data_IF_544320733255
#
_entry.id   IF_544320733255
#
_cell.length_a   1.000
_cell.length_b   1.000
_cell.length_c   1.000
_cell.angle_alpha   90.00
_cell.angle_beta   90.00
_cell.angle_gamma   90.00
#
_symmetry.space_group_name_H-M   'P 1'
#
loop_
_entity.id
_entity.type
_entity.pdbx_description
1 polymer ?
#
# COMPACT_ATOMS: atom_id res chain seq x y z
N UNK A 1 46.75 -20.05 -6.63
CA UNK A 1 46.48 -18.36 -7.12
C UNK A 1 45.15 -18.14 -7.56
N UNK A 2 44.39 -17.75 -6.42
CA UNK A 2 42.92 -16.85 -6.17
C UNK A 2 42.37 -15.89 -7.58
N UNK A 3 41.00 -15.96 -6.94
CA UNK A 3 40.33 -14.86 -7.54
C UNK A 3 40.08 -15.17 -9.27
N UNK A 4 39.13 -16.31 -9.52
CA UNK A 4 38.30 -15.54 -10.55
C UNK A 4 37.14 -16.74 -10.04
N UNK A 5 36.03 -16.16 -10.15
CA UNK A 5 35.25 -15.29 -10.74
C UNK A 5 34.04 -14.48 -9.52
N UNK A 6 34.46 -13.45 -9.43
CA UNK A 6 33.23 -12.53 -8.70
C UNK A 6 32.33 -11.60 -9.48
N UNK A 7 31.88 -12.31 -10.36
CA UNK A 7 30.73 -11.35 -11.19
C UNK A 7 29.78 -11.32 -10.44
N UNK A 8 29.40 -10.75 -9.64
CA UNK A 8 28.15 -10.61 -9.49
C UNK A 8 27.06 -10.47 -10.00
N UNK A 9 26.51 -11.24 -10.42
CA UNK A 9 25.05 -11.46 -11.25
C UNK A 9 24.14 -10.58 -10.21
N UNK A 10 24.35 -9.39 -10.26
CA UNK A 10 23.29 -8.42 -10.12
C UNK A 10 21.91 -9.20 -10.83
N UNK A 11 21.27 -9.51 -10.11
CA UNK A 11 19.80 -10.28 -10.98
C UNK A 11 18.88 -8.53 -10.93
N UNK A 12 18.89 -7.81 -11.52
CA UNK A 12 18.02 -6.62 -11.49
C UNK A 12 16.57 -7.33 -11.60
N UNK A 13 16.14 -6.66 -11.22
CA UNK A 13 14.31 -6.67 -11.20
C UNK A 13 14.17 -6.41 -12.85
N UNK A 14 13.73 -7.43 -13.46
CA UNK A 14 13.86 -7.51 -14.80
C UNK A 14 12.26 -8.29 -14.96
N UNK A 15 10.99 -7.48 -15.22
CA UNK A 15 10.01 -7.88 -15.43
C UNK A 15 9.50 -8.92 -16.86
N UNK A 16 9.47 -10.00 -16.60
CA UNK A 16 9.64 -10.92 -18.02
C UNK A 16 8.37 -10.63 -19.61
N UNK A 17 8.65 -10.29 -20.61
CA UNK A 17 7.68 -10.05 -21.58
C UNK A 17 6.50 -10.89 -21.40
N UNK A 18 6.22 -11.87 -20.83
CA UNK A 18 4.66 -12.20 -20.65
C UNK A 18 4.15 -11.41 -19.61
N UNK A 19 4.45 -10.62 -17.94
CA UNK A 19 4.39 -9.77 -17.14
C UNK A 19 3.95 -8.73 -17.85
N UNK A 20 4.70 -8.11 -18.46
CA UNK A 20 4.23 -7.23 -19.28
C UNK A 20 3.26 -6.94 -20.08
N UNK A 21 3.06 -7.94 -21.07
CA UNK A 21 1.46 -8.36 -21.75
C UNK A 21 0.28 -8.16 -20.83
N UNK A 22 0.58 -8.98 -19.47
CA UNK A 22 -0.55 -9.19 -18.90
C UNK A 22 -0.99 -7.77 -18.13
N UNK A 23 -0.15 -6.93 -17.82
CA UNK A 23 -0.29 -5.99 -17.18
C UNK A 23 -1.06 -5.19 -17.81
N UNK A 24 -0.09 -4.85 -19.46
CA UNK A 24 -0.99 -4.26 -20.55
C UNK A 24 -2.38 -4.66 -20.66
N UNK A 25 -2.78 -5.89 -20.80
CA UNK A 25 -4.18 -5.93 -21.12
C UNK A 25 -5.18 -6.08 -20.00
N UNK A 26 -4.26 -5.96 -18.51
CA UNK A 26 -5.61 -5.70 -17.11
C UNK A 26 -5.54 -3.89 -17.64
N UNK A 27 -4.39 -3.28 -18.04
CA UNK A 27 -4.77 -1.99 -18.00
C UNK A 27 -5.91 -1.87 -19.09
N UNK A 28 -5.73 -2.10 -20.55
CA UNK A 28 -6.75 -2.03 -21.65
C UNK A 28 -8.16 -2.59 -21.26
N UNK A 29 -8.19 -3.73 -20.15
CA UNK A 29 -9.64 -4.33 -20.02
C UNK A 29 -10.09 -3.39 -18.83
N UNK A 30 -9.52 -2.64 -18.10
CA UNK A 30 -9.70 -1.93 -17.23
C UNK A 30 -10.72 -0.56 -17.67
N UNK A 31 -9.69 -0.07 -18.99
CA UNK A 31 -9.86 1.71 -19.66
C UNK A 31 -11.08 0.95 -20.55
N UNK A 32 -11.32 -0.13 -20.96
CA UNK A 32 -12.65 -0.97 -21.75
C UNK A 32 -13.94 -0.81 -20.88
N UNK A 33 -13.76 -0.95 -20.08
CA UNK A 33 -14.66 -1.72 -18.89
C UNK A 33 -15.08 -0.14 -18.69
N UNK A 34 -14.50 0.67 -18.35
CA UNK A 34 -15.25 2.45 -17.92
C UNK A 34 -15.36 2.66 -18.84
N UNK A 35 -15.07 2.71 -20.27
CA UNK A 35 -15.46 3.25 -21.43
C UNK A 35 -17.39 3.19 -21.89
N UNK A 36 -17.45 1.42 -20.92
CA UNK A 36 -18.80 1.03 -21.06
C UNK A 36 -19.68 1.38 -20.28
N UNK A 37 -19.12 2.05 -18.85
CA UNK A 37 -19.38 1.85 -17.98
C UNK A 37 -20.09 3.63 -17.19
N UNK A 38 -21.14 3.46 -17.07
CA UNK A 38 -21.90 5.27 -16.69
C UNK A 38 -21.28 5.72 -15.18
N UNK A 39 -21.33 6.54 -15.18
CA UNK A 39 -21.20 7.40 -14.02
C UNK A 39 -22.01 7.59 -12.69
N UNK A 40 -22.97 7.32 -13.06
CA UNK A 40 -23.98 6.83 -11.99
C UNK A 40 -23.64 5.44 -11.28
N UNK A 41 -23.31 4.39 -12.05
CA UNK A 41 -22.50 3.16 -11.61
C UNK A 41 -21.73 3.57 -10.79
N UNK A 42 -20.81 4.03 -10.91
CA UNK A 42 -19.34 4.51 -10.02
C UNK A 42 -19.89 5.21 -8.50
N UNK A 43 -21.17 6.18 -8.35
CA UNK A 43 -21.13 6.89 -7.49
C UNK A 43 -22.36 5.99 -6.67
N UNK A 44 -22.58 4.54 -6.84
CA UNK A 44 -23.15 4.07 -5.95
C UNK A 44 -22.62 2.24 -6.32
N UNK A 45 -21.63 2.45 -6.30
CA UNK A 45 -20.47 1.18 -6.63
C UNK A 45 -20.59 0.52 -5.20
N UNK A 46 -21.01 -0.69 -5.46
CA UNK A 46 -20.86 -1.54 -3.95
C UNK A 46 -19.59 -2.00 -3.34
N UNK A 47 -18.70 -2.22 -4.46
CA UNK A 47 -17.04 -2.07 -3.54
C UNK A 47 -16.62 -1.36 -3.06
N UNK A 48 -16.66 0.11 -3.87
CA UNK A 48 -16.03 1.65 -2.73
C UNK A 48 -17.11 1.38 -1.76
N UNK A 49 -18.27 1.17 -2.02
CA UNK A 49 -19.24 1.06 -0.66
C UNK A 49 -18.59 0.48 0.75
N UNK A 50 -17.90 -0.95 0.30
CA UNK A 50 -17.82 -1.77 1.18
C UNK A 50 -16.14 -1.47 1.28
N UNK A 51 -15.11 -0.43 0.60
CA UNK A 51 -13.98 -0.15 1.06
C UNK A 51 -14.30 1.66 1.43
N UNK A 52 -14.92 1.96 1.23
CA UNK A 52 -15.76 3.23 2.64
C UNK A 52 -15.24 2.20 4.37
N UNK A 53 -16.22 1.46 4.51
CA UNK A 53 -16.11 0.78 5.47
C UNK A 53 -14.68 0.77 6.29
N UNK A 54 -14.32 -0.17 4.99
CA UNK A 54 -12.65 -0.48 5.61
C UNK A 54 -11.96 0.43 5.54
N UNK A 55 -11.90 1.40 4.91
CA UNK A 55 -11.12 3.04 5.21
C UNK A 55 -11.35 3.35 6.15
N UNK A 56 -12.79 4.03 6.57
CA UNK A 56 -13.18 4.17 7.80
C UNK A 56 -12.48 3.28 9.09
N UNK A 57 -12.24 2.59 9.22
CA UNK A 57 -11.31 1.99 10.44
C UNK A 57 -9.91 2.16 10.63
N UNK A 58 -9.55 2.56 9.57
CA UNK A 58 -7.91 3.37 9.70
C UNK A 58 -7.80 4.90 8.84
N UNK A 59 -8.56 5.59 8.86
CA UNK A 59 -8.56 6.64 8.14
C UNK A 59 -9.60 7.71 8.27
N UNK A 60 -9.44 8.73 8.98
CA UNK A 60 -10.09 9.88 9.35
C UNK A 60 -11.85 10.02 8.12
N UNK A 61 -11.07 10.22 6.71
CA UNK A 61 -12.09 10.35 6.14
C UNK A 61 -12.59 11.95 5.94
N UNK A 62 -11.46 12.28 5.99
CA UNK A 62 -11.99 14.04 5.83
C UNK A 62 -12.24 14.48 4.18
N UNK A 63 -13.18 14.86 3.63
CA UNK A 63 -13.78 14.77 2.67
C UNK A 63 -12.77 16.36 1.98
N UNK A 64 -12.03 17.39 2.55
CA UNK A 64 -11.37 18.33 1.91
C UNK A 64 -10.11 18.05 2.11
N UNK A 65 -9.55 16.23 2.75
CA UNK A 65 -8.52 16.05 2.37
C UNK A 65 -8.38 14.79 2.04
N UNK A 66 -9.41 14.65 1.15
CA UNK A 66 -9.99 13.40 0.44
C UNK A 66 -9.53 13.44 -1.36
N UNK A 67 -9.38 12.87 -2.06
CA UNK A 67 -10.02 12.89 -3.83
C UNK A 67 -11.17 12.28 -4.11
N UNK A 68 -11.68 12.77 -5.09
CA UNK A 68 -12.87 12.61 -5.66
C UNK A 68 -12.95 12.03 -6.60
N UNK A 69 -14.14 10.58 -6.89
CA UNK A 69 -14.30 10.07 -8.47
C UNK A 69 -15.59 10.27 -8.58
N UNK A 70 -15.94 11.39 -9.19
CA UNK A 70 -17.41 11.80 -10.11
C UNK A 70 -18.50 12.42 -8.55
N UNK A 71 -17.75 12.84 -8.40
CA UNK A 71 -18.64 14.12 -7.25
C UNK A 71 -18.35 12.92 -5.50
N UNK A 72 -18.04 11.64 -5.20
CA UNK A 72 -18.11 10.88 -4.74
C UNK A 72 -16.33 10.61 -3.94
N UNK A 73 -16.20 11.04 -2.74
CA UNK A 73 -15.17 11.06 -2.13
C UNK A 73 -14.66 9.15 -2.03
N UNK A 74 -13.64 9.19 -2.49
CA UNK A 74 -12.44 8.02 -2.17
C UNK A 74 -13.04 7.74 -0.53
N UNK A 75 -12.65 6.06 -0.77
CA UNK A 75 -12.78 5.58 0.35
C UNK A 75 -11.86 5.73 1.31
N UNK A 76 -10.41 6.35 0.97
CA UNK A 76 -9.50 7.17 1.76
C UNK A 76 -9.26 8.44 1.74
N UNK A 77 -8.30 9.13 2.65
CA UNK A 77 -8.17 10.57 2.45
C UNK A 77 -6.71 10.11 1.57
N UNK A 78 -6.51 11.67 1.08
CA UNK A 78 -5.20 11.42 0.08
C UNK A 78 -3.93 10.79 0.55
N UNK A 79 -3.71 11.33 2.03
CA UNK A 79 -2.89 10.85 2.61
C UNK A 79 -2.45 9.01 2.78
N UNK A 80 -3.84 8.74 3.30
CA UNK A 80 -3.73 6.95 3.11
C UNK A 80 -4.19 6.27 1.90
N UNK A 81 -4.41 6.77 0.84
CA UNK A 81 -4.23 6.29 -0.03
C UNK A 81 -3.03 6.57 -0.89
N UNK A 82 -1.94 7.28 -0.47
CA UNK A 82 -0.60 7.53 -1.02
C UNK A 82 -0.36 6.08 -0.39
N UNK A 83 -0.08 5.94 1.12
CA UNK A 83 0.37 5.13 1.67
C UNK A 83 -0.08 3.40 1.33
N UNK A 84 -1.19 3.36 1.15
CA UNK A 84 -1.73 1.93 0.94
C UNK A 84 -1.45 1.77 -0.68
N UNK A 85 -1.52 2.87 -1.83
CA UNK A 85 -0.86 2.41 -3.20
C UNK A 85 0.41 1.71 -3.05
N UNK A 86 1.55 3.13 -1.61
CA UNK A 86 2.53 2.67 -1.89
C UNK A 86 3.01 1.35 -1.72
N UNK A 87 2.36 0.27 -0.65
CA UNK A 87 2.11 -0.65 -0.33
C UNK A 87 1.90 -1.91 -1.22
N UNK A 88 0.68 -1.79 -2.27
CA UNK A 88 0.25 -2.34 -3.13
C UNK A 88 1.53 -2.38 -4.21
N UNK A 89 1.84 -1.50 -4.65
CA UNK A 89 2.67 -1.38 -5.35
C UNK A 89 4.13 -2.26 -5.31
N UNK A 90 4.44 -2.05 -3.67
CA UNK A 90 5.66 -3.03 -2.89
C UNK A 90 5.39 -4.69 -3.68
N UNK A 91 3.97 -5.04 -2.83
CA UNK A 91 3.56 -6.28 -2.93
C UNK A 91 3.87 -6.63 -4.48
N UNK A 92 3.20 -5.79 -5.41
CA UNK A 92 3.58 -6.56 -6.92
C UNK A 92 4.34 -6.37 -7.17
N UNK A 93 5.21 -5.31 -7.46
CA UNK A 93 6.68 -5.60 -7.99
C UNK A 93 7.42 -6.45 -7.33
N UNK A 94 7.31 -6.65 -6.39
CA UNK A 94 8.33 -7.67 -5.24
C UNK A 94 7.91 -9.09 -6.03
N UNK A 95 6.45 -9.26 -5.97
CA UNK A 95 5.40 -10.52 -6.25
C UNK A 95 5.94 -10.90 -7.96
N UNK A 96 6.23 -9.90 -8.58
CA UNK A 96 6.24 -9.83 -10.22
C UNK A 96 7.99 -10.44 -10.12
N UNK A 97 8.69 -9.83 -9.15
CA UNK A 97 10.30 -9.70 -9.51
C UNK A 97 10.48 -11.52 -8.77
N UNK A 98 9.10 -12.01 -8.62
CA UNK A 98 9.62 -13.48 -7.45
C UNK A 98 10.17 -13.29 -6.34
N UNK A 99 10.54 -12.37 -5.64
CA UNK A 99 11.20 -12.12 -4.26
C UNK A 99 9.96 -11.72 -3.50
N UNK A 100 9.16 -12.65 -3.40
CA UNK A 100 8.30 -12.24 -2.00
C UNK A 100 8.64 -13.33 -0.86
N UNK A 101 9.68 -14.37 -0.85
CA UNK A 101 10.81 -15.82 -0.56
C UNK A 101 11.95 -15.18 0.44
N UNK A 102 12.13 -13.76 -0.04
CA UNK A 102 13.41 -13.53 -0.21
C UNK A 102 13.53 -12.39 1.43
N UNK A 103 14.13 -13.19 2.45
CA UNK A 103 14.06 -12.51 4.15
C UNK A 103 14.97 -11.61 4.45
N UNK A 104 15.69 -10.95 3.82
CA UNK A 104 16.40 -10.02 4.47
C UNK A 104 16.05 -8.54 4.40
N UNK A 105 16.29 -7.59 5.39
CA UNK A 105 15.80 -6.50 4.95
C UNK A 105 16.54 -5.90 3.76
N UNK A 106 16.38 -4.56 2.90
CA UNK A 106 17.23 -3.34 2.73
C UNK A 106 18.09 -3.18 3.19
N UNK A 107 19.34 -3.29 2.61
CA UNK A 107 20.64 -2.57 2.72
C UNK A 107 20.84 -1.24 4.03
N UNK A 108 21.24 -0.98 4.85
CA UNK A 108 20.94 -0.14 5.77
C UNK A 108 20.61 1.28 5.36
N UNK A 109 21.68 1.70 4.17
CA UNK A 109 21.75 2.59 3.38
C UNK A 109 20.37 3.40 2.79
N UNK A 110 19.34 1.77 2.07
CA UNK A 110 18.24 2.00 1.87
C UNK A 110 17.49 2.57 2.95
N UNK A 111 17.32 1.67 3.80
CA UNK A 111 16.60 1.75 4.97
C UNK A 111 16.46 3.23 5.75
N UNK A 112 17.53 3.90 5.85
CA UNK A 112 17.87 5.53 6.31
C UNK A 112 17.20 5.96 5.45
N UNK A 113 16.95 6.12 3.99
CA UNK A 113 15.99 6.65 2.85
C UNK A 113 14.97 6.25 3.42
N UNK A 114 14.30 5.20 3.64
CA UNK A 114 12.68 4.86 3.72
C UNK A 114 12.68 5.26 5.35
N UNK A 115 13.94 5.39 6.30
CA UNK A 115 12.79 6.36 7.34
C UNK A 115 13.00 7.78 6.99
N UNK A 116 13.72 8.52 6.39
CA UNK A 116 13.39 9.51 5.82
C UNK A 116 12.12 9.73 4.88
N UNK A 117 11.95 9.00 4.11
CA UNK A 117 10.42 9.17 3.75
C UNK A 117 9.13 9.12 5.10
N UNK A 118 9.59 8.44 6.36
CA UNK A 118 8.22 8.55 7.16
C UNK A 118 8.70 9.67 7.81
N UNK A 119 9.74 10.20 7.95
CA UNK A 119 10.24 11.53 8.12
C UNK A 119 9.57 12.84 7.92
N UNK A 120 9.76 12.78 6.47
CA UNK A 120 9.28 13.62 5.79
C UNK A 120 7.62 13.27 5.57
N UNK A 121 6.58 12.40 6.00
CA UNK A 121 5.31 12.40 5.52
C UNK A 121 5.01 12.76 7.27
N UNK A 122 5.67 12.18 8.69
CA UNK A 122 5.39 12.86 10.09
C UNK A 122 5.69 13.97 10.11
N UNK A 123 6.38 15.14 8.97
CA UNK A 123 6.40 16.36 9.12
C UNK A 123 5.18 17.12 8.46
N UNK A 124 5.35 16.23 7.21
CA UNK A 124 3.60 17.25 6.55
C UNK A 124 2.39 16.82 7.60
N UNK A 125 2.72 15.61 8.20
CA UNK A 125 1.80 15.29 9.47
C UNK A 125 1.63 16.46 10.38
N UNK A 126 2.22 16.72 10.90
CA UNK A 126 2.20 17.75 12.05
C UNK A 126 2.11 19.44 10.71
N UNK A 127 2.58 19.56 9.84
CA UNK A 127 1.98 21.02 9.54
C UNK A 127 0.67 20.41 9.25
N UNK A 128 -0.20 19.81 8.33
CA UNK A 128 -1.30 19.67 8.21
C UNK A 128 -2.28 19.60 9.18
N UNK A 129 -1.91 19.30 10.56
CA UNK A 129 -2.08 19.04 11.92
C UNK A 129 -2.13 20.62 13.01
N UNK A 130 -1.61 21.56 12.54
CA UNK A 130 -1.15 22.78 12.93
C UNK A 130 -2.03 23.75 12.34
N UNK A 131 -2.92 23.27 10.86
CA UNK A 131 -3.78 24.11 10.36
C UNK A 131 -5.00 23.82 11.39
N UNK A 132 -5.21 22.76 11.57
CA UNK A 132 -6.67 23.04 12.75
C UNK A 132 -6.89 23.91 13.52
N UNK A 133 -6.15 24.67 14.01
CA UNK A 133 -5.75 25.38 15.39
C UNK A 133 -5.48 27.19 14.52
N UNK A 134 -6.74 27.95 14.44
CA UNK A 134 -5.91 29.48 13.63
C UNK A 134 -5.28 30.24 14.57
N UNK A 135 -4.65 30.06 15.21
CA UNK A 135 -3.46 30.48 16.17
C UNK A 135 -2.04 29.81 16.24
N UNK A 136 -1.93 28.81 15.60
CA UNK A 136 -0.42 28.01 15.17
C UNK A 136 0.44 28.08 14.06
N UNK A 137 1.47 28.46 13.92
CA UNK A 137 2.51 28.64 12.93
C UNK A 137 2.47 27.41 11.75
N UNK A 138 1.49 27.45 10.97
CA UNK A 138 1.80 26.83 9.70
C UNK A 138 3.12 26.88 8.61
N UNK A 139 3.86 26.13 8.33
CA UNK A 139 4.91 26.48 7.28
C UNK A 139 4.33 26.77 5.67
N UNK A 140 3.48 25.99 5.62
CA UNK A 140 2.69 26.32 4.17
C UNK A 140 1.06 25.25 3.82
N UNK A 141 0.54 26.16 2.97
CA UNK A 141 -0.84 25.24 3.15
C UNK A 141 -0.94 23.52 2.76
N UNK A 142 -1.92 23.27 3.77
CA UNK A 142 -1.78 21.57 3.39
C UNK A 142 -2.36 21.44 2.05
N UNK A 143 -1.24 20.59 0.88
CA UNK A 143 -2.04 20.10 0.15
C UNK A 143 -2.57 18.76 -0.38
N UNK A 144 -3.47 18.18 -1.31
CA UNK A 144 -3.96 16.74 -1.40
C UNK A 144 -2.53 16.01 -2.26
N UNK A 145 -2.01 16.26 -3.00
CA UNK A 145 -0.99 16.42 -3.60
C UNK A 145 0.15 15.69 -3.24
N UNK A 146 0.63 16.75 -2.15
CA UNK A 146 1.68 16.23 -1.09
C UNK A 146 1.54 15.60 -0.32
N UNK A 147 0.12 15.56 0.54
CA UNK A 147 -0.26 14.19 1.54
C UNK A 147 -0.16 12.82 0.46
N UNK A 148 -0.61 12.67 -0.96
CA UNK A 148 -0.64 11.82 -1.18
C UNK A 148 1.00 11.62 -1.94
N UNK A 149 2.37 12.25 -2.09
CA UNK A 149 3.26 11.73 -2.78
C UNK A 149 4.56 11.31 -1.32
N UNK A 150 3.85 12.17 0.17
CA UNK A 150 4.34 11.65 1.19
C UNK A 150 4.04 10.42 2.08
N UNK A 151 2.53 10.34 1.47
CA UNK A 151 2.09 8.72 1.57
C UNK A 151 2.70 7.71 0.63
N UNK A 152 2.88 7.70 -0.28
CA UNK A 152 3.28 6.22 -0.95
C UNK A 152 4.96 6.59 -0.61
N UNK A 153 5.79 7.80 -0.32
CA UNK A 153 6.99 7.26 0.20
C UNK A 153 6.99 6.22 1.42
N UNK A 154 6.19 6.83 2.44
CA UNK A 154 6.09 5.94 3.49
C UNK A 154 5.30 4.27 3.56
N UNK A 155 4.55 4.28 2.29
CA UNK A 155 4.31 3.08 1.77
C UNK A 155 4.78 2.10 1.69
N UNK A 156 5.92 2.61 0.66
CA UNK A 156 6.78 1.84 0.00
C UNK A 156 7.73 1.07 1.08
N UNK A 157 7.70 2.40 2.46
CA UNK A 157 8.59 1.57 3.20
C UNK A 157 8.15 0.78 4.02
N UNK A 158 6.86 1.04 3.96
CA UNK A 158 5.98 -0.19 4.72
C UNK A 158 6.11 -1.21 4.30
N UNK A 159 5.87 -1.67 2.97
CA UNK A 159 5.93 -2.78 2.35
C UNK A 159 7.08 -3.53 2.30
N UNK A 160 8.28 -2.36 1.81
CA UNK A 160 9.87 -2.86 1.63
C UNK A 160 10.14 -3.93 3.18
N UNK A 161 9.59 -3.38 4.49
CA UNK A 161 10.06 -3.68 5.25
C UNK A 161 8.79 -5.00 6.23
N UNK A 162 7.84 -5.10 5.38
CA UNK A 162 7.23 -6.03 6.07
C UNK A 162 7.14 -7.46 4.74
N UNK A 163 7.72 -6.84 3.86
CA UNK A 163 7.56 -8.18 2.96
C UNK A 163 8.50 -9.14 3.28
N UNK A 164 10.32 -8.94 3.55
CA UNK A 164 10.84 -9.79 4.24
C UNK A 164 10.48 -10.36 5.48
N UNK A 165 9.97 -9.51 6.40
CA UNK A 165 9.84 -10.34 7.63
C UNK A 165 8.45 -11.14 7.45
N UNK A 166 7.25 -10.87 6.94
CA UNK A 166 6.14 -11.71 6.36
C UNK A 166 7.29 -13.03 5.85
N UNK A 167 7.91 -12.85 4.88
CA UNK A 167 9.23 -14.01 4.40
C UNK A 167 9.72 -14.90 5.22
N UNK A 168 10.20 -14.25 6.56
CA UNK A 168 10.91 -15.05 7.36
C UNK A 168 9.99 -15.73 8.20
N UNK A 169 8.98 -14.98 8.61
CA UNK A 169 7.92 -15.91 9.21
C UNK A 169 6.99 -17.10 9.00
N UNK A 170 6.79 -16.64 7.42
CA UNK A 170 5.64 -18.13 6.95
C UNK A 170 6.94 -19.25 6.54
N UNK A 171 7.64 -18.30 5.35
CA UNK A 171 9.24 -19.76 4.87
C UNK A 171 9.60 -20.32 5.99
N UNK A 172 10.27 -21.25 5.71
CA UNK A 172 11.29 -22.28 5.43
C UNK A 172 12.42 -21.45 5.00
N UNK A 173 12.85 -20.39 5.62
CA UNK A 173 14.35 -19.50 4.89
C UNK A 173 15.60 -20.46 3.81
N UNK A 174 14.92 -20.56 2.71
CA UNK A 174 16.41 -21.12 1.80
C UNK A 174 17.00 -19.72 1.07
N UNK A 175 16.98 -18.38 1.47
CA UNK A 175 17.13 -17.74 0.71
C UNK A 175 17.31 -16.45 1.40
N UNK A 176 18.83 -16.15 1.69
CA UNK A 176 19.13 -14.86 2.50
C UNK A 176 19.81 -13.84 1.47
N UNK A 177 18.70 -13.34 1.34
CA UNK A 177 18.86 -11.98 0.04
C UNK A 177 17.84 -10.72 0.59
N UNK A 178 18.37 -9.18 0.49
CA UNK A 178 17.01 -8.36 0.25
C UNK A 178 16.63 -8.10 -0.43
N UNK A 179 15.39 -8.03 -0.34
CA UNK A 179 14.17 -8.03 -1.38
C UNK A 179 14.78 -6.91 -2.26
N UNK A 180 14.88 -5.76 -1.74
CA UNK A 180 15.97 -4.37 -2.25
C UNK A 180 17.14 -4.39 -2.68
N UNK A 181 18.32 -4.91 -3.43
CA UNK A 181 19.68 -4.45 -3.02
C UNK A 181 20.39 -3.15 -2.84
N UNK A 182 19.78 -2.23 -3.49
CA UNK A 182 20.58 -1.08 -4.20
C UNK A 182 19.52 0.19 -4.50
N UNK A 183 20.23 1.20 -4.69
CA UNK A 183 19.65 2.67 -4.37
C UNK A 183 18.37 2.54 -6.28
N UNK A 184 19.31 2.09 -6.85
CA UNK A 184 18.47 1.65 -8.60
C UNK A 184 17.29 0.93 -8.72
N UNK A 185 17.16 -0.12 -7.25
CA UNK A 185 15.82 -0.55 -7.94
C UNK A 185 15.03 -0.14 -6.82
N UNK A 186 15.58 0.66 -5.88
CA UNK A 186 14.29 1.43 -5.07
C UNK A 186 14.12 2.60 -6.04
N UNK A 187 15.07 3.63 -6.91
CA UNK A 187 14.64 4.57 -7.76
C UNK A 187 13.45 4.11 -8.79
N UNK A 188 13.94 2.52 -9.25
CA UNK A 188 12.48 2.01 -10.20
C UNK A 188 11.27 1.64 -9.71
N UNK A 189 11.32 1.51 -8.46
CA UNK A 189 9.52 1.22 -7.41
C UNK A 189 9.37 3.04 -7.68
N UNK A 190 10.22 3.93 -6.72
CA UNK A 190 9.98 5.24 -7.53
C UNK A 190 8.99 5.83 -8.61
N UNK A 191 9.82 5.11 -9.66
CA UNK A 191 9.51 5.53 -10.93
C UNK A 191 8.15 4.90 -10.91
N UNK A 192 7.49 3.55 -10.69
CA UNK A 192 6.66 2.85 -10.53
C UNK A 192 5.57 3.73 -9.99
N UNK A 193 5.92 4.41 -8.80
CA UNK A 193 5.30 4.50 -7.51
C UNK A 193 4.77 6.20 -7.85
N UNK A 194 5.51 6.82 -8.86
CA UNK A 194 5.59 8.49 -9.39
C UNK A 194 4.66 8.10 -10.48
N UNK A 195 4.35 7.23 -11.30
CA UNK A 195 3.36 6.94 -12.93
C UNK A 195 2.23 6.75 -11.88
N UNK A 196 1.86 6.01 -10.50
CA UNK A 196 0.36 5.70 -10.03
C UNK A 196 0.53 7.11 -9.47
N UNK A 197 1.09 7.89 -9.10
CA UNK A 197 0.60 9.35 -8.71
C UNK A 197 0.10 9.79 -9.88
N UNK A 198 1.14 10.38 -10.87
CA UNK A 198 0.88 11.13 -11.75
C UNK A 198 -0.47 10.67 -12.33
N UNK A 199 -0.86 9.39 -12.64
CA UNK A 199 -2.11 9.12 -13.01
C UNK A 199 -2.92 9.07 -11.86
N UNK A 200 -3.42 9.32 -10.54
CA UNK A 200 -4.05 9.54 -9.66
C UNK A 200 -3.89 10.76 -10.18
N UNK A 201 -3.56 12.38 -10.40
CA UNK A 201 -3.53 13.74 -10.38
C UNK A 201 -3.77 13.76 -11.35
N UNK A 202 -4.05 12.92 -12.70
CA UNK A 202 -4.51 12.83 -13.94
C UNK A 202 -6.41 13.58 -14.04
N UNK A 203 -6.59 13.09 -12.53
CA UNK A 203 -8.18 12.93 -13.02
C UNK A 203 -8.77 12.05 -13.47
N UNK A 204 -8.28 11.36 -14.30
CA UNK A 204 -9.20 10.70 -14.87
C UNK A 204 -10.19 9.00 -13.92
N UNK A 205 -11.69 9.69 -14.13
CA UNK A 205 -12.06 8.54 -13.23
C UNK A 205 -12.02 7.08 -13.60
N UNK A 206 -11.50 6.72 -14.42
CA UNK A 206 -11.46 5.10 -14.60
C UNK A 206 -10.45 4.85 -13.45
N UNK A 207 -9.21 5.23 -13.99
CA UNK A 207 -7.94 5.21 -13.08
C UNK A 207 -8.20 5.48 -11.92
N UNK A 208 -8.85 6.48 -11.54
CA UNK A 208 -9.04 7.17 -10.07
C UNK A 208 -10.16 6.01 -8.98
N UNK A 209 -11.11 5.41 -10.13
CA UNK A 209 -11.88 4.06 -9.38
C UNK A 209 -10.86 2.99 -9.32
N UNK A 210 -9.83 2.34 -10.27
CA UNK A 210 -9.18 1.76 -9.84
C UNK A 210 -8.12 1.37 -8.86
N UNK A 211 -7.28 2.41 -8.67
CA UNK A 211 -6.64 3.11 -7.69
C UNK A 211 -6.99 3.07 -6.25
N UNK A 212 -8.14 3.63 -6.16
CA UNK A 212 -9.51 3.71 -5.05
C UNK A 212 -9.53 2.50 -4.28
N UNK A 213 -9.33 1.49 -5.13
CA UNK A 213 -9.86 -0.05 -5.01
C UNK A 213 -8.66 -0.87 -4.87
N UNK A 214 -7.39 -0.44 -5.25
CA UNK A 214 -5.77 -0.92 -4.96
C UNK A 214 -5.76 -0.44 -3.94
N UNK A 215 -6.03 0.72 -3.36
CA UNK A 215 -5.47 1.50 -2.02
C UNK A 215 -6.35 0.81 -0.97
N UNK A 216 -7.59 0.99 -1.25
CA UNK A 216 -8.53 -0.60 0.21
C UNK A 216 -7.81 -1.97 -0.21
N UNK A 217 -7.42 -2.40 -0.74
CA UNK A 217 -7.02 -3.37 -0.97
C UNK A 217 -5.36 -3.48 -0.84
N UNK A 218 -4.82 -2.06 -0.23
CA UNK A 218 -3.30 -2.44 0.49
C UNK A 218 -3.44 -1.81 2.02
N UNK A 219 -4.75 -1.25 2.61
CA UNK A 219 -5.45 -1.69 3.71
C UNK A 219 -5.15 -3.43 4.00
N UNK A 220 -5.99 -3.93 3.23
CA UNK A 220 -6.22 -5.38 3.76
C UNK A 220 -4.96 -6.01 3.70
N UNK A 221 -3.91 -6.06 2.21
CA UNK A 221 -3.07 -6.33 2.23
C UNK A 221 -1.89 -6.33 3.48
N UNK A 222 -1.61 -5.10 4.09
CA UNK A 222 -0.63 -4.89 4.58
C UNK A 222 -1.27 -5.11 6.22
N UNK A 223 -2.64 -5.42 6.76
CA UNK A 223 -3.08 -5.98 8.08
C UNK A 223 -3.15 -7.61 7.83
N UNK A 224 -3.31 -8.06 7.09
CA UNK A 224 -3.40 -9.51 6.52
C UNK A 224 -2.04 -10.04 6.96
N UNK A 225 -0.90 -9.18 6.50
CA UNK A 225 0.50 -9.75 6.33
C UNK A 225 1.13 -9.22 7.87
N UNK A 226 0.18 -8.16 8.68
CA UNK A 226 0.73 -8.29 10.45
C UNK A 226 0.16 -9.48 10.94
N UNK A 227 -1.31 -9.60 10.71
CA UNK A 227 -1.93 -10.82 11.31
C UNK A 227 -1.17 -12.14 11.26
N UNK A 228 -1.16 -12.57 9.87
CA UNK A 228 0.03 -13.56 9.88
C UNK A 228 0.95 -13.80 10.76
N UNK A 229 1.92 -12.40 10.48
CA UNK A 229 3.72 -12.21 11.27
C UNK A 229 2.91 -12.68 12.87
N UNK A 230 2.19 -12.32 13.47
CA UNK A 230 1.13 -12.31 14.23
C UNK A 230 1.12 -13.11 14.84
N UNK A 231 0.17 -13.87 14.20
CA UNK A 231 -0.50 -15.24 14.60
C UNK A 231 0.35 -16.62 14.58
N UNK A 232 1.21 -16.82 13.67
CA UNK A 232 2.53 -17.85 13.42
C UNK A 232 3.43 -17.46 14.79
N UNK A 233 4.11 -16.10 15.15
CA UNK A 233 4.89 -15.61 15.96
C UNK A 233 4.28 -16.49 17.15
N UNK A 234 3.04 -16.16 17.69
CA UNK A 234 2.54 -15.97 18.75
C UNK A 234 1.92 -17.54 18.78
N UNK A 235 1.95 -18.56 17.84
CA UNK A 235 1.95 -19.92 18.30
C UNK A 235 2.76 -20.85 17.85
N UNK A 236 4.25 -20.17 17.39
CA UNK A 236 5.84 -20.74 17.00
C UNK A 236 5.37 -21.88 16.15
N UNK A 237 4.93 -21.11 15.10
CA UNK A 237 5.11 -21.67 13.79
C UNK A 237 5.58 -21.09 12.68
N UNK A 238 5.95 -20.25 13.06
CA UNK A 238 7.09 -19.54 11.82
C UNK A 238 8.42 -20.17 11.44
N UNK A 239 8.15 -20.09 9.67
CA UNK A 239 9.51 -20.71 9.35
C UNK A 239 8.85 -22.62 8.37
N UNK A 240 7.67 -22.73 8.91
CA UNK A 240 7.22 -24.14 8.82
C UNK A 240 6.74 -24.04 7.07
N UNK A 241 6.27 -23.37 6.52
CA UNK A 241 5.86 -23.46 4.90
C UNK A 241 7.11 -23.56 4.29
N UNK A 242 7.26 -24.90 3.26
CA UNK A 242 7.99 -24.94 1.64
C UNK A 242 7.27 -24.73 1.06
N UNK A 243 6.19 -24.59 0.62
CA UNK A 243 5.35 -24.96 -0.74
C UNK A 243 4.27 -23.68 -0.37
N UNK A 244 3.67 -23.47 -1.88
CA UNK A 244 2.64 -22.39 -1.84
C UNK A 244 1.31 -22.20 -1.25
N UNK A 245 0.97 -23.73 -0.54
CA UNK A 245 -0.35 -24.50 -0.85
C UNK A 245 -0.48 -24.40 0.88
N UNK A 246 0.82 -24.58 1.32
CA UNK A 246 0.90 -24.12 2.76
C UNK A 246 0.43 -23.13 3.36
N UNK A 247 0.84 -22.33 2.72
CA UNK A 247 0.85 -20.82 3.41
C UNK A 247 -0.74 -20.14 3.01
N UNK A 248 -1.76 -21.13 2.15
CA UNK A 248 -3.03 -20.90 2.20
C UNK A 248 -4.04 -20.61 3.81
N UNK A 249 -3.56 -21.87 4.49
CA UNK A 249 -4.15 -21.70 5.97
C UNK A 249 -4.16 -20.16 6.58
N UNK A 250 -2.56 -20.08 6.75
CA UNK A 250 -2.01 -18.82 7.94
C UNK A 250 -2.85 -17.48 6.54
N UNK A 251 -2.83 -17.35 5.61
CA UNK A 251 -3.38 -16.32 4.74
C UNK A 251 -4.43 -15.75 5.01
N UNK A 252 -5.49 -17.14 4.88
CA UNK A 252 -6.88 -17.32 4.81
C UNK A 252 -7.16 -16.56 6.54
N UNK A 253 -6.49 -17.27 7.43
CA UNK A 253 -7.21 -16.89 8.93
C UNK A 253 -6.71 -15.98 8.89
N UNK A 254 -5.41 -14.96 8.58
CA UNK A 254 -5.05 -13.51 8.97
C UNK A 254 -5.96 -12.58 7.89
N UNK A 255 -6.04 -12.94 6.89
CA UNK A 255 -7.46 -11.82 6.32
C UNK A 255 -8.65 -12.13 6.89
N UNK A 256 -9.14 -13.37 7.45
CA UNK A 256 -10.45 -13.27 8.17
C UNK A 256 -10.17 -12.20 9.31
N UNK A 257 -9.28 -12.46 10.15
CA UNK A 257 -9.16 -11.70 10.95
C UNK A 257 -8.71 -10.14 11.01
N UNK A 258 -8.31 -9.73 9.64
CA UNK A 258 -8.10 -8.70 9.04
C UNK A 258 -9.61 -7.94 9.14
N UNK A 259 -10.61 -8.42 8.03
CA UNK A 259 -11.84 -7.96 7.87
C UNK A 259 -12.51 -7.92 9.50
N UNK A 260 -12.44 -8.84 9.87
CA UNK A 260 -13.17 -8.98 11.51
C UNK A 260 -12.32 -7.61 12.15
N UNK A 261 -11.65 -7.82 12.34
CA UNK A 261 -10.42 -6.31 12.77
C UNK A 261 -11.10 -5.16 12.52
N UNK A 262 -10.82 -5.26 10.80
CA UNK A 262 -11.09 -3.65 10.47
C UNK A 262 -12.69 -3.10 10.87
N UNK A 263 -13.84 -4.17 10.44
CA UNK A 263 -15.04 -4.21 10.78
C UNK A 263 -15.62 -3.80 12.33
N UNK A 264 -14.50 -4.33 13.37
CA UNK A 264 -14.82 -4.14 14.72
C UNK A 264 -14.67 -2.45 14.87
N UNK A 265 -13.44 -2.01 14.33
CA UNK A 265 -12.89 -0.65 14.66
C UNK A 265 -13.66 0.29 14.15
N UNK A 266 -14.23 -0.06 12.58
CA UNK A 266 -15.48 0.85 12.06
C UNK A 266 -16.96 1.03 12.69
N UNK A 267 -16.97 -0.20 13.04
CA UNK A 267 -18.17 -0.40 13.81
C UNK A 267 -18.22 0.35 15.45
N UNK A 268 -17.25 0.55 16.11
CA UNK A 268 -16.86 0.91 17.16
C UNK A 268 -16.62 2.79 16.84
N UNK A 269 -15.81 2.84 15.69
CA UNK A 269 -16.08 4.22 15.21
C UNK A 269 -17.56 5.18 15.02
N UNK A 270 -18.03 3.87 14.71
CA UNK A 270 -19.53 4.62 14.25
C UNK A 270 -20.93 5.08 15.33
N UNK A 271 -20.67 3.97 16.41
CA UNK A 271 -20.93 4.05 17.65
C UNK A 271 -20.43 5.22 18.42
N UNK A 272 -19.08 5.85 18.66
CA UNK A 272 -18.75 6.89 19.15
C UNK A 272 -18.92 8.02 18.56
N UNK A 273 -18.26 8.46 16.88
CA UNK A 273 -18.99 9.20 15.93
C UNK A 273 -20.01 9.65 15.20
N UNK A 274 -21.20 8.60 15.34
CA UNK A 274 -22.56 8.64 14.91
C UNK A 274 -22.15 8.90 12.98
N UNK A 275 -20.89 9.13 12.26
CA UNK A 275 -20.31 8.57 11.19
C UNK A 275 -19.76 8.10 10.94
N UNK A 276 -19.42 7.52 9.29
CA UNK A 276 -17.92 7.13 8.97
C UNK A 276 -17.88 7.43 7.57
N UNK A 277 -17.76 8.76 7.50
CA UNK A 277 -17.17 10.52 6.71
C UNK A 277 -16.77 11.10 7.31
N UNK A 278 -15.56 11.39 7.64
CA UNK A 278 -14.91 12.58 8.48
C UNK A 278 -15.18 12.09 9.66
N UNK A 279 -14.61 13.35 10.29
CA UNK A 279 -14.90 14.04 11.98
C UNK A 279 -15.95 14.55 12.51
N UNK A 280 -17.11 14.15 13.27
CA UNK A 280 -17.81 15.42 13.54
C UNK A 280 -17.54 16.54 14.47
N UNK A 281 -18.07 17.66 14.04
CA UNK A 281 -17.38 19.05 13.84
C UNK A 281 -16.13 19.39 13.63
N UNK A 282 -15.41 18.80 12.21
CA UNK A 282 -14.99 19.37 11.74
C UNK A 282 -14.91 19.09 9.95
#
# INVERSE_FOLDING_TARGET
>A
MTTQTSIKRWQQMKLNRRQLVAVLVVILFVMAFYSLSDISHLMHDRVLAGGDWLGAALCHRITERSFTIAGRQFSLCARCTGMYLGVMITFIVVGLAGRLRWGDLPPLRVLLLLIVFVGVMGFDGINSYMHFFPNLPHLYTPRNWLRLLTGVGTGLAMGLVIIPMLAQTVWRLDVYRPVIGSFRELAVMLGVAGTAVLLLLSNQPAINYVLAIVSVAGVVTIVTAINVILLLTLFRKDGLATRWQETAVPLTIGLALAFIELSIITYLRLQFTGTITGIPGL
#
